data_IF_344286446053
#
_entry.id   IF_344286446053
#
_cell.length_a   1.000
_cell.length_b   1.000
_cell.length_c   1.000
_cell.angle_alpha   90.00
_cell.angle_beta   90.00
_cell.angle_gamma   90.00
#
_symmetry.space_group_name_H-M   'P 1'
#
loop_
_entity.id
_entity.type
_entity.pdbx_description
1 polymer ?
#
# COMPACT_ATOMS: atom_id res chain seq x y z
N UNK A 1 8.59 -23.01 -43.86
CA UNK A 1 9.02 -21.62 -43.21
C UNK A 1 9.19 -21.40 -41.35
N UNK A 2 10.13 -21.62 -41.17
CA UNK A 2 10.75 -21.94 -39.89
C UNK A 2 10.32 -20.57 -38.95
N UNK A 3 9.40 -20.21 -38.22
CA UNK A 3 9.56 -19.24 -37.80
C UNK A 3 10.48 -19.37 -36.27
N UNK A 4 11.63 -18.37 -35.75
CA UNK A 4 12.19 -18.76 -34.91
C UNK A 4 11.69 -17.42 -34.08
N UNK A 5 11.24 -18.44 -32.96
CA UNK A 5 10.93 -17.01 -31.62
C UNK A 5 12.04 -16.70 -31.10
N UNK A 6 12.27 -15.26 -30.97
CA UNK A 6 13.17 -14.29 -30.90
C UNK A 6 13.02 -14.64 -29.26
N UNK A 7 13.77 -15.65 -28.53
CA UNK A 7 13.53 -15.52 -27.50
C UNK A 7 14.80 -14.94 -26.75
N UNK A 8 13.91 -13.71 -26.51
CA UNK A 8 14.95 -12.57 -25.27
C UNK A 8 14.29 -12.56 -24.00
N UNK A 9 15.29 -12.99 -22.95
CA UNK A 9 15.53 -13.17 -21.76
C UNK A 9 14.82 -11.74 -21.18
N UNK A 10 13.74 -12.38 -20.75
CA UNK A 10 12.97 -10.91 -20.36
C UNK A 10 13.76 -9.90 -19.71
N UNK A 11 13.92 -8.70 -19.61
CA UNK A 11 15.39 -7.99 -18.54
C UNK A 11 13.98 -8.23 -17.26
N UNK A 12 15.10 -7.77 -16.15
CA UNK A 12 15.04 -8.06 -15.07
C UNK A 12 13.70 -6.76 -14.61
N UNK A 13 13.46 -7.27 -13.74
CA UNK A 13 12.35 -5.34 -13.26
C UNK A 13 13.55 -4.98 -12.54
N UNK A 14 13.32 -3.41 -12.53
CA UNK A 14 14.87 -2.86 -11.77
C UNK A 14 14.13 -1.93 -11.00
N UNK A 15 12.65 -1.60 -11.01
CA UNK A 15 11.76 -0.45 -10.53
C UNK A 15 10.44 -0.97 -10.45
N UNK A 16 9.81 -0.57 -9.43
CA UNK A 16 7.95 -0.69 -9.46
C UNK A 16 7.70 -0.01 -8.68
N UNK A 17 6.51 0.45 -8.87
CA UNK A 17 5.62 1.42 -8.32
C UNK A 17 4.13 1.13 -8.33
N UNK A 18 4.19 1.48 -6.83
CA UNK A 18 3.21 0.96 -6.34
C UNK A 18 1.73 1.59 -5.77
N UNK A 19 0.49 2.09 -6.34
CA UNK A 19 -0.83 2.34 -6.18
C UNK A 19 -1.39 1.80 -4.57
N UNK A 20 -1.58 2.57 -3.56
CA UNK A 20 -2.27 1.92 -2.73
C UNK A 20 -3.55 3.20 -2.65
N UNK A 21 -4.42 2.66 -2.83
CA UNK A 21 -6.17 3.39 -2.99
C UNK A 21 -6.74 3.08 -1.99
N UNK A 22 -6.46 1.74 -1.37
CA UNK A 22 -7.66 1.29 -0.12
C UNK A 22 -7.22 1.60 1.22
N UNK A 23 -8.13 1.93 2.20
CA UNK A 23 -7.91 2.51 3.44
C UNK A 23 -8.25 1.21 4.47
N UNK A 24 -8.27 0.02 4.00
CA UNK A 24 -8.10 -1.15 4.76
C UNK A 24 -6.97 -2.37 4.70
N UNK A 25 -7.02 -3.19 5.55
CA UNK A 25 -5.79 -4.16 6.05
C UNK A 25 -5.54 -4.41 4.64
N UNK A 26 -6.21 -5.32 4.24
CA UNK A 26 -6.69 -5.91 2.45
C UNK A 26 -5.89 -5.12 2.14
N UNK A 27 -6.38 -4.04 1.49
CA UNK A 27 -5.79 -3.40 0.87
C UNK A 27 -4.65 -2.30 0.88
N UNK A 28 -3.78 -2.64 2.02
CA UNK A 28 -2.87 -1.40 2.51
C UNK A 28 -1.17 -2.98 2.30
N UNK A 29 -1.70 -3.65 3.06
CA UNK A 29 -0.57 -4.76 3.34
C UNK A 29 0.17 -5.36 1.42
N UNK A 30 -0.88 -5.57 0.69
CA UNK A 30 -0.33 -6.29 -0.32
C UNK A 30 0.70 -5.05 -1.32
N UNK A 31 0.56 -3.85 -1.18
CA UNK A 31 1.61 -2.51 -1.40
C UNK A 31 2.44 -2.76 -0.48
N UNK A 32 2.73 -2.90 0.55
CA UNK A 32 3.68 -2.86 1.81
C UNK A 32 4.64 -4.04 1.53
N UNK A 33 4.24 -5.25 1.24
CA UNK A 33 4.86 -6.70 1.14
C UNK A 33 5.14 -6.08 -0.72
N UNK A 34 4.72 -5.55 -1.24
CA UNK A 34 5.59 -6.33 -2.21
C UNK A 34 6.52 -4.95 -2.69
N UNK A 35 6.68 -3.57 -1.86
CA UNK A 35 7.11 -2.53 -2.13
C UNK A 35 8.84 -3.10 -1.35
N UNK A 36 8.36 -4.03 0.09
CA UNK A 36 9.68 -4.67 0.92
C UNK A 36 10.21 -5.90 0.19
N UNK A 37 9.43 -6.36 -0.16
CA UNK A 37 10.36 -7.28 -1.26
C UNK A 37 11.18 -6.98 -2.28
N UNK A 38 10.63 -6.21 -3.19
CA UNK A 38 11.48 -5.42 -3.95
C UNK A 38 12.74 -4.80 -3.68
N UNK A 39 12.62 -3.87 -2.49
CA UNK A 39 13.64 -3.78 -1.60
C UNK A 39 14.48 -4.83 -1.51
N UNK A 40 14.01 -5.41 -0.83
CA UNK A 40 15.14 -6.71 -0.42
C UNK A 40 15.75 -7.51 -2.12
N UNK A 41 15.34 -7.61 -2.88
CA UNK A 41 15.96 -7.96 -4.15
C UNK A 41 16.17 -6.92 -5.24
N UNK A 42 17.02 -5.44 -4.25
CA UNK A 42 17.36 -4.48 -4.78
C UNK A 42 16.77 -3.43 -6.14
N UNK A 43 15.63 -3.45 -6.15
CA UNK A 43 14.61 -3.38 -7.15
C UNK A 43 14.10 -1.81 -6.27
N UNK A 44 14.42 -0.77 -6.88
CA UNK A 44 13.64 0.65 -6.90
C UNK A 44 12.19 0.35 -6.26
N UNK A 45 12.05 0.80 -5.43
CA UNK A 45 10.48 0.93 -5.14
C UNK A 45 9.77 2.48 -4.97
N UNK A 46 8.72 2.68 -5.45
CA UNK A 46 8.18 3.58 -4.61
C UNK A 46 6.41 2.97 -4.55
N UNK A 47 6.07 3.90 -3.63
CA UNK A 47 4.82 4.18 -3.06
C UNK A 47 3.79 4.83 -2.93
N UNK A 48 2.65 5.08 -3.89
CA UNK A 48 1.69 6.17 -3.96
C UNK A 48 0.43 6.16 -3.42
N UNK A 49 0.39 6.65 -2.23
CA UNK A 49 -0.75 6.28 -1.33
C UNK A 49 -1.91 7.70 -1.85
N UNK A 50 -3.02 6.99 -2.66
CA UNK A 50 -4.04 7.93 -3.15
C UNK A 50 -5.42 7.56 -2.05
N UNK A 51 -6.60 8.05 -2.24
CA UNK A 51 -8.02 8.22 -1.74
C UNK A 51 -7.93 7.81 -0.33
N UNK A 52 -8.55 6.47 -0.20
CA UNK A 52 -8.34 5.95 1.47
C UNK A 52 -6.81 5.08 1.75
N UNK A 53 -6.32 5.17 0.70
CA UNK A 53 -4.69 4.54 1.06
C UNK A 53 -3.90 5.43 1.57
N UNK A 54 -4.29 7.18 2.14
CA UNK A 54 -3.82 8.00 2.52
C UNK A 54 -3.68 7.66 3.77
N UNK A 55 -4.92 6.69 4.40
CA UNK A 55 -4.91 6.76 6.11
C UNK A 55 -4.23 5.51 6.78
N UNK A 56 -2.94 5.25 5.63
CA UNK A 56 -2.24 4.25 5.59
C UNK A 56 -0.52 5.15 6.46
N UNK A 57 -1.04 5.96 5.95
CA UNK A 57 0.50 6.81 6.45
C UNK A 57 -0.19 8.54 6.65
N UNK A 58 -1.02 8.88 7.15
CA UNK A 58 -2.06 9.86 8.07
C UNK A 58 -1.44 9.20 9.75
N UNK A 59 -1.10 10.48 10.46
CA UNK A 59 -0.34 10.34 11.57
C UNK A 59 -1.71 9.83 12.73
N UNK A 60 -2.85 10.37 11.80
CA UNK A 60 -4.77 10.22 12.91
C UNK A 60 -5.20 8.80 12.87
N UNK A 61 -4.59 8.25 11.63
CA UNK A 61 -4.91 7.11 10.92
C UNK A 61 -4.42 5.89 11.10
N UNK A 62 -3.04 5.61 10.90
CA UNK A 62 -2.20 4.62 10.50
C UNK A 62 -2.22 3.93 11.68
N UNK A 63 -2.22 4.27 12.33
CA UNK A 63 -2.33 2.82 14.08
C UNK A 63 -3.83 1.71 14.33
N UNK A 64 -4.72 2.79 13.10
CA UNK A 64 -6.08 2.43 13.65
C UNK A 64 -7.09 1.68 11.85
N UNK A 65 -6.13 1.11 11.38
CA UNK A 65 -6.92 0.88 9.92
C UNK A 65 -6.85 -0.60 9.86
N UNK A 66 -8.33 -0.78 10.11
CA UNK A 66 -8.86 -1.98 10.03
C UNK A 66 -9.23 -2.71 8.66
N UNK A 67 -9.55 -4.01 9.12
CA UNK A 67 -9.94 -4.95 7.78
C UNK A 67 -11.63 -4.07 7.47
N UNK A 68 -11.90 -4.34 6.09
CA UNK A 68 -13.35 -3.80 5.57
C UNK A 68 -14.16 -5.39 5.99
N UNK A 69 -15.45 -4.79 6.45
CA UNK A 69 -15.84 -6.12 7.17
C UNK A 69 -17.23 -6.23 6.20
N UNK A 70 -18.18 -4.87 5.63
CA UNK A 70 -19.07 -4.95 4.30
C UNK A 70 -18.70 -5.33 3.28
N UNK A 71 -19.34 -6.22 3.06
CA UNK A 71 -19.15 -6.55 1.66
C UNK A 71 -17.78 -7.19 1.14
N UNK A 72 -17.17 -7.57 2.13
CA UNK A 72 -16.06 -8.22 1.77
C UNK A 72 -16.15 -9.79 1.57
N UNK A 73 -15.89 -10.68 0.44
CA UNK A 73 -16.53 -11.73 0.05
C UNK A 73 -15.65 -12.81 0.85
N UNK A 74 -14.31 -12.41 1.60
CA UNK A 74 -13.22 -13.45 1.88
C UNK A 74 -13.52 -13.93 3.56
N UNK A 75 -14.42 -12.48 4.17
CA UNK A 75 -14.80 -12.83 5.75
C UNK A 75 -16.15 -14.15 5.83
N UNK A 76 -16.80 -14.07 4.54
CA UNK A 76 -17.78 -14.75 4.43
C UNK A 76 -18.61 -14.52 5.55
N UNK A 77 -19.08 -13.86 5.92
CA UNK A 77 -20.19 -12.40 6.65
C UNK A 77 -21.18 -11.96 6.05
N UNK A 78 -22.84 -12.54 6.37
CA UNK A 78 -23.33 -11.69 5.66
C UNK A 78 -23.23 -10.14 5.90
N UNK A 79 -24.09 -9.33 4.41
CA UNK A 79 -23.41 -7.95 4.48
C UNK A 79 -23.88 -6.94 5.80
N UNK A 80 -25.00 -7.58 6.32
CA UNK A 80 -25.64 -7.07 7.51
C UNK A 80 -24.65 -7.30 9.04
N UNK A 81 -24.37 -8.03 8.75
CA UNK A 81 -23.57 -8.60 10.12
C UNK A 81 -21.98 -7.91 10.72
N UNK A 82 -21.55 -7.62 8.91
CA UNK A 82 -20.15 -6.87 8.70
C UNK A 82 -20.40 -5.54 9.04
N UNK A 83 -21.47 -4.81 9.15
CA UNK A 83 -21.86 -3.30 9.58
C UNK A 83 -21.89 -2.85 11.47
N UNK A 84 -22.00 -4.26 11.84
CA UNK A 84 -22.44 -4.53 13.31
C UNK A 84 -21.49 -3.68 14.11
N UNK A 85 -21.27 -2.40 15.03
CA UNK A 85 -20.20 -1.87 15.68
C UNK A 85 -19.48 -2.86 16.36
N UNK A 86 -18.00 -2.90 16.25
CA UNK A 86 -16.83 -3.75 17.03
C UNK A 86 -16.29 -5.06 16.24
N UNK A 87 -17.27 -5.64 14.71
CA UNK A 87 -17.11 -6.68 14.06
C UNK A 87 -15.74 -6.71 13.54
N UNK A 88 -15.46 -5.17 12.78
CA UNK A 88 -14.39 -4.87 12.13
C UNK A 88 -13.16 -4.99 13.12
N UNK A 89 -13.55 -4.37 14.16
CA UNK A 89 -12.21 -4.62 15.31
C UNK A 89 -11.87 -6.17 16.11
N UNK A 90 -12.78 -6.66 16.03
CA UNK A 90 -13.01 -8.43 15.97
C UNK A 90 -11.87 -8.93 15.03
N UNK A 91 -12.53 -8.63 14.00
CA UNK A 91 -11.58 -9.30 13.07
C UNK A 91 -10.22 -8.56 12.33
N UNK A 92 -10.15 -7.32 12.33
CA UNK A 92 -9.40 -6.68 12.90
C UNK A 92 -8.17 -7.25 14.06
N UNK A 93 -8.46 -7.09 15.10
CA UNK A 93 -7.48 -8.01 16.11
C UNK A 93 -7.13 -9.44 15.78
N UNK A 94 -7.75 -10.13 15.52
CA UNK A 94 -7.78 -11.54 14.85
C UNK A 94 -6.68 -11.56 13.94
N UNK A 95 -6.64 -11.20 12.65
CA UNK A 95 -5.85 -11.14 11.77
C UNK A 95 -4.42 -10.60 12.16
N UNK A 96 -4.51 -9.89 12.78
CA UNK A 96 -3.51 -9.05 13.84
C UNK A 96 -2.88 -10.08 14.38
N UNK A 97 -2.98 -10.77 15.44
CA UNK A 97 -2.49 -12.24 16.08
C UNK A 97 -1.73 -12.59 15.05
N UNK A 98 -2.38 -13.49 14.01
CA UNK A 98 -1.83 -14.04 12.83
C UNK A 98 -0.81 -13.54 12.16
N UNK A 99 -0.71 -12.08 11.83
CA UNK A 99 0.62 -11.48 11.44
C UNK A 99 1.14 -11.87 12.10
N UNK A 100 1.16 -11.22 13.58
CA UNK A 100 2.64 -11.44 14.04
C UNK A 100 2.95 -12.90 14.73
N UNK A 101 2.15 -13.79 14.14
CA UNK A 101 2.95 -14.79 14.17
C UNK A 101 3.97 -15.18 13.19
N UNK A 102 3.26 -14.51 12.16
CA UNK A 102 4.58 -15.12 10.45
C UNK A 102 5.69 -13.90 10.90
N UNK A 103 5.78 -12.49 11.62
CA UNK A 103 6.69 -11.73 11.52
C UNK A 103 6.30 -10.67 10.94
N UNK A 104 4.52 -10.24 10.52
CA UNK A 104 4.43 -9.39 9.83
C UNK A 104 4.10 -7.86 10.71
N UNK A 105 5.23 -6.84 10.45
CA UNK A 105 4.46 -5.57 11.66
C UNK A 105 3.51 -4.89 11.39
N UNK A 106 3.09 -4.19 12.01
CA UNK A 106 1.93 -3.08 12.31
C UNK A 106 2.00 -2.21 10.88
N UNK A 107 0.99 -1.29 10.58
CA UNK A 107 1.56 -0.61 9.69
C UNK A 107 2.23 0.26 9.71
N UNK A 108 2.32 0.78 11.08
CA UNK A 108 3.34 1.94 11.35
C UNK A 108 4.80 1.58 11.20
N UNK A 109 5.61 0.26 11.55
CA UNK A 109 6.70 0.15 12.14
C UNK A 109 6.46 -0.18 10.38
N UNK A 110 5.77 -0.49 9.58
CA UNK A 110 6.05 -1.34 8.16
C UNK A 110 6.25 -0.14 7.34
N UNK A 111 5.74 0.33 7.42
CA UNK A 111 5.68 1.98 6.56
C UNK A 111 7.52 2.66 7.08
N UNK A 112 7.78 2.94 8.69
CA UNK A 112 9.32 3.13 8.96
C UNK A 112 10.26 2.13 8.45
N UNK A 113 10.23 1.20 8.40
CA UNK A 113 10.66 -0.29 7.70
C UNK A 113 11.08 -0.46 6.23
N UNK A 114 10.31 0.38 5.44
CA UNK A 114 10.12 0.27 4.28
C UNK A 114 10.85 1.72 3.67
N UNK A 115 10.51 2.86 4.24
CA UNK A 115 11.44 4.31 3.96
C UNK A 115 12.57 3.57 4.63
N UNK A 116 13.04 3.62 5.92
CA UNK A 116 14.59 3.25 5.87
C UNK A 116 15.18 1.99 4.97
N UNK A 117 14.52 0.97 4.24
CA UNK A 117 15.04 0.46 3.34
C UNK A 117 15.44 1.28 2.34
N UNK A 118 14.79 2.44 1.34
CA UNK A 118 14.91 3.31 0.76
C UNK A 118 14.21 3.14 0.10
N UNK A 119 12.77 2.86 -0.15
CA UNK A 119 11.87 3.31 -0.61
C UNK A 119 11.04 4.62 -0.79
N UNK A 120 10.64 5.20 -1.79
CA UNK A 120 10.12 6.24 -1.69
C UNK A 120 8.61 6.12 -1.25
N UNK A 121 8.17 7.15 -0.31
CA UNK A 121 6.57 7.17 0.28
C UNK A 121 5.67 8.44 -0.18
N UNK A 122 5.30 8.92 -0.98
CA UNK A 122 4.35 9.27 -1.64
C UNK A 122 3.04 9.74 -1.70
N UNK A 123 2.16 10.92 -1.25
CA UNK A 123 0.98 11.44 -1.18
C UNK A 123 0.34 12.01 -2.57
N UNK A 124 -0.73 11.20 -2.73
CA UNK A 124 -1.41 11.91 -4.07
C UNK A 124 -1.94 13.32 -3.69
N UNK A 125 -1.61 14.50 -4.55
CA UNK A 125 -1.75 15.70 -4.33
C UNK A 125 -3.38 16.42 -4.30
N UNK A 126 -4.02 15.25 -5.37
CA UNK A 126 -5.47 15.37 -5.55
C UNK A 126 -6.52 14.47 -4.63
N UNK A 127 -5.71 13.61 -3.81
CA UNK A 127 -6.90 13.09 -2.71
C UNK A 127 -6.54 13.97 -1.47
N UNK A 128 -5.34 14.46 -1.44
CA UNK A 128 -4.67 15.25 -0.47
C UNK A 128 -5.59 16.43 -0.18
N UNK A 129 -5.88 17.56 -1.64
CA UNK A 129 -6.64 18.34 -1.61
C UNK A 129 -8.22 18.19 -1.38
N UNK A 130 -8.60 16.72 -1.99
CA UNK A 130 -9.90 16.50 -1.99
C UNK A 130 -10.59 16.37 -0.41
N UNK A 131 -9.50 15.43 0.25
CA UNK A 131 -9.69 15.72 2.24
C UNK A 131 -9.44 16.71 2.53
N UNK A 132 -8.90 17.52 2.41
CA UNK A 132 -8.35 18.74 3.02
C UNK A 132 -7.45 18.62 3.88
N UNK A 133 -6.02 18.24 3.78
CA UNK A 133 -5.25 17.25 4.38
C UNK A 133 -3.88 18.26 4.27
N UNK A 134 -2.76 18.05 4.85
CA UNK A 134 -1.62 19.29 4.31
C UNK A 134 -0.79 18.09 5.05
N UNK A 135 0.62 18.35 4.32
CA UNK A 135 1.98 17.56 4.41
C UNK A 135 2.22 17.08 5.73
N UNK A 136 1.55 18.06 7.04
CA UNK A 136 1.90 17.74 8.46
C UNK A 136 1.03 16.75 9.00
N UNK A 137 0.10 16.29 8.25
CA UNK A 137 -1.19 15.24 8.85
C UNK A 137 -0.47 13.95 8.57
N UNK A 138 0.71 13.40 7.71
CA UNK A 138 1.20 12.82 7.09
C UNK A 138 2.43 11.97 8.52
N UNK A 139 2.85 11.05 8.31
CA UNK A 139 3.91 10.44 8.58
C UNK A 139 4.80 11.01 8.21
N UNK A 140 6.03 10.70 8.88
CA UNK A 140 7.59 11.67 8.69
C UNK A 140 7.91 10.90 7.20
N UNK A 141 8.33 9.74 7.68
CA UNK A 141 8.62 9.03 6.30
C UNK A 141 7.94 9.24 4.82
N UNK A 142 6.99 9.94 4.68
CA UNK A 142 6.20 10.62 3.48
C UNK A 142 7.58 11.48 2.73
N UNK A 143 7.64 11.46 1.73
CA UNK A 143 8.98 12.16 0.89
C UNK A 143 8.34 13.50 0.08
N UNK A 144 7.13 13.50 0.20
CA UNK A 144 6.69 14.71 -0.79
C UNK A 144 4.68 14.39 -0.98
N UNK A 145 4.39 15.50 -1.00
CA UNK A 145 2.84 15.32 -1.57
C UNK A 145 2.90 15.67 -3.36
N UNK A 146 2.61 15.18 -4.14
CA UNK A 146 2.87 14.81 -5.83
C UNK A 146 1.91 14.46 -6.48
N UNK A 147 1.84 15.35 -7.67
CA UNK A 147 0.62 15.47 -8.84
C UNK A 147 0.60 14.11 -9.51
N UNK A 148 -0.05 13.19 -10.36
CA UNK A 148 -0.05 11.94 -10.84
C UNK A 148 0.68 12.42 -11.83
N UNK A 149 1.48 13.70 -12.53
CA UNK A 149 2.41 14.05 -13.87
C UNK A 149 3.78 13.53 -12.70
N UNK A 150 3.95 13.74 -11.72
CA UNK A 150 5.08 13.40 -10.92
C UNK A 150 5.34 11.76 -10.85
N UNK A 151 4.22 11.32 -9.87
CA UNK A 151 3.93 9.77 -10.28
C UNK A 151 4.78 9.54 -11.29
N UNK A 152 3.85 9.90 -12.58
CA UNK A 152 4.16 9.08 -13.65
C UNK A 152 5.65 8.81 -14.21
N UNK A 153 6.43 10.76 -13.39
CA UNK A 153 7.85 10.96 -13.77
C UNK A 153 8.97 9.56 -12.85
N UNK A 154 8.50 9.16 -11.79
CA UNK A 154 8.92 8.58 -10.83
C UNK A 154 8.78 6.82 -11.08
N UNK A 155 7.77 7.00 -11.78
CA UNK A 155 7.48 5.34 -12.72
C UNK A 155 7.95 5.39 -13.94
N UNK A 156 8.48 6.27 -14.46
CA UNK A 156 9.10 6.05 -15.64
C UNK A 156 10.19 4.86 -15.88
N UNK A 157 10.21 3.59 -16.63
CA UNK A 157 10.91 2.55 -17.18
C UNK A 157 11.07 1.26 -16.00
N UNK A 158 9.64 1.41 -15.17
CA UNK A 158 9.52 0.45 -14.21
C UNK A 158 8.37 0.00 -14.76
N UNK A 159 7.68 -1.03 -13.46
CA UNK A 159 6.30 -1.49 -13.16
C UNK A 159 5.44 -0.28 -12.53
N UNK A 160 4.28 -0.35 -12.87
CA UNK A 160 2.92 0.24 -12.16
C UNK A 160 1.96 -0.73 -11.81
N UNK A 161 2.25 -0.95 -10.43
CA UNK A 161 0.84 -2.15 -9.69
C UNK A 161 -0.24 -1.18 -8.93
N UNK A 162 -1.32 -1.67 -8.86
CA UNK A 162 -2.58 -1.19 -8.19
C UNK A 162 -2.79 -2.38 -7.07
N UNK A 163 -3.09 -1.66 -6.33
CA UNK A 163 -3.86 -2.22 -4.72
C UNK A 163 -5.05 -1.84 -4.27
#
# INVERSE_FOLDING_TARGET
>A
MSTQANGSTPEPIEKVSIIVSKGSLEGVYPGLIMANGARMEGIEANLFFTFFGLDAISKAKHENVKVATVGNPGLHLATWAGGIPGVSSLVTHKLAQEMEKLDIPPIPEFVEMIAESGAGLYACKASVDLFGLEREDFVDEVQDVITVGEFYGLAAGGQIIFT
#
